data_IF_643166930024
#
_entry.id   IF_643166930024
#
_cell.length_a   1.000
_cell.length_b   1.000
_cell.length_c   1.000
_cell.angle_alpha   90.00
_cell.angle_beta   90.00
_cell.angle_gamma   90.00
#
_symmetry.space_group_name_H-M   'P 1'
#
loop_
_entity.id
_entity.type
_entity.pdbx_description
1 polymer ?
#
# COMPACT_ATOMS: atom_id res chain seq x y z
N UNK A 1 21.24 -35.36 -8.19
CA UNK A 1 21.55 -34.16 -8.08
C UNK A 1 20.94 -33.32 -8.59
N UNK A 2 19.32 -33.32 -8.54
CA UNK A 2 18.60 -32.27 -8.99
C UNK A 2 17.65 -31.71 -7.94
N UNK A 3 17.39 -31.86 -6.82
CA UNK A 3 16.35 -31.30 -5.81
C UNK A 3 15.91 -29.79 -5.14
N UNK A 4 17.63 -29.78 -5.15
CA UNK A 4 18.03 -28.50 -4.34
C UNK A 4 18.29 -27.08 -5.09
N UNK A 5 17.80 -27.08 -6.35
CA UNK A 5 18.06 -25.79 -7.03
C UNK A 5 16.15 -25.30 -6.64
N UNK A 6 15.11 -25.58 -7.09
CA UNK A 6 14.10 -25.22 -7.09
C UNK A 6 13.93 -24.85 -5.38
N UNK A 7 14.22 -25.05 -3.73
CA UNK A 7 13.72 -24.72 -3.09
C UNK A 7 14.81 -23.62 -2.44
N UNK A 8 16.02 -23.19 -3.33
CA UNK A 8 16.29 -21.93 -3.37
C UNK A 8 15.84 -20.73 -3.91
N UNK A 9 15.18 -21.58 -4.78
CA UNK A 9 14.51 -20.18 -6.09
C UNK A 9 13.42 -19.62 -5.62
N UNK A 10 12.61 -20.26 -4.33
CA UNK A 10 11.66 -19.70 -3.91
C UNK A 10 11.53 -18.90 -2.95
N UNK A 11 12.65 -18.59 -2.13
CA UNK A 11 13.23 -17.67 -0.42
C UNK A 11 14.14 -16.60 -0.95
N UNK A 12 14.01 -16.32 -2.39
CA UNK A 12 13.50 -14.82 -2.03
C UNK A 12 12.82 -14.06 -3.58
N UNK A 13 11.29 -14.16 -2.83
CA UNK A 13 10.34 -13.55 -2.78
C UNK A 13 10.58 -12.24 -2.40
N UNK A 14 10.98 -11.36 -3.61
CA UNK A 14 11.19 -9.60 -3.53
C UNK A 14 10.44 -9.43 -2.45
N UNK A 15 10.61 -9.09 -1.26
CA UNK A 15 10.43 -8.86 0.19
C UNK A 15 9.24 -7.45 -0.77
N UNK A 16 7.98 -7.50 -1.00
CA UNK A 16 6.95 -6.05 -1.42
C UNK A 16 6.46 -5.17 -0.24
N UNK A 17 6.77 -4.01 -0.82
CA UNK A 17 6.27 -3.00 0.13
C UNK A 17 4.74 -3.32 0.82
N UNK A 18 3.71 -4.02 0.13
CA UNK A 18 2.53 -4.30 0.93
C UNK A 18 2.71 -5.35 2.44
N UNK A 19 3.89 -6.88 1.60
CA UNK A 19 4.20 -7.51 2.86
C UNK A 19 4.99 -7.25 3.92
N UNK A 20 5.91 -6.06 3.65
CA UNK A 20 6.36 -5.38 4.72
C UNK A 20 5.93 -4.66 5.08
N UNK A 21 4.81 -3.95 4.52
CA UNK A 21 3.94 -2.98 5.72
C UNK A 21 3.06 -3.40 6.46
N UNK A 22 2.67 -4.85 5.79
CA UNK A 22 1.52 -5.55 6.92
C UNK A 22 2.55 -6.02 7.79
N UNK A 23 3.10 -6.59 7.80
CA UNK A 23 4.30 -7.53 8.71
C UNK A 23 4.35 -6.38 9.84
N UNK A 24 5.34 -5.32 9.23
CA UNK A 24 5.24 -4.11 10.69
C UNK A 24 4.19 -3.60 11.33
N UNK A 25 3.14 -3.58 10.56
CA UNK A 25 2.00 -2.70 11.41
C UNK A 25 1.41 -3.76 12.26
N UNK A 26 1.15 -5.51 12.15
CA UNK A 26 0.75 -6.08 12.85
C UNK A 26 1.73 -6.85 14.17
N UNK A 27 3.04 -6.38 13.42
CA UNK A 27 3.85 -6.74 14.92
C UNK A 27 4.48 -5.68 15.87
N UNK A 28 4.19 -4.43 15.17
CA UNK A 28 5.33 -3.12 15.93
C UNK A 28 3.75 -2.57 16.20
N UNK A 29 3.00 -2.42 17.70
CA UNK A 29 2.10 -1.55 17.78
C UNK A 29 2.52 -0.29 17.95
N UNK A 30 3.74 0.33 18.19
CA UNK A 30 3.61 1.86 17.77
C UNK A 30 3.72 2.08 16.68
N UNK A 31 4.89 1.75 15.79
CA UNK A 31 4.46 1.78 13.89
C UNK A 31 2.96 1.53 13.59
N UNK A 32 1.77 0.80 14.42
CA UNK A 32 0.49 0.44 13.96
C UNK A 32 -0.02 2.20 14.41
N UNK A 33 0.10 2.75 15.36
CA UNK A 33 -0.31 3.52 15.68
C UNK A 33 0.32 5.24 15.22
N UNK A 34 1.87 4.96 15.03
CA UNK A 34 2.10 6.12 13.80
C UNK A 34 1.35 5.72 12.12
N UNK A 35 1.23 4.87 11.86
CA UNK A 35 0.83 4.48 10.13
C UNK A 35 -1.20 5.15 10.46
N UNK A 36 -0.97 4.80 11.29
CA UNK A 36 -2.66 5.45 11.60
C UNK A 36 -2.80 6.76 11.57
N UNK A 37 -1.71 7.60 12.31
CA UNK A 37 -2.18 9.46 12.46
C UNK A 37 -1.10 10.15 11.55
N UNK A 38 -0.10 9.52 11.24
CA UNK A 38 0.84 9.94 10.66
C UNK A 38 1.55 8.77 9.35
N UNK A 39 0.54 8.48 8.37
CA UNK A 39 1.01 7.64 7.39
C UNK A 39 2.52 8.19 7.06
N UNK A 40 2.66 9.05 6.70
CA UNK A 40 3.60 9.40 5.36
C UNK A 40 4.89 9.37 6.12
N UNK A 41 4.74 9.63 7.92
CA UNK A 41 5.85 9.71 8.46
C UNK A 41 6.34 8.16 8.70
N UNK A 42 5.32 7.24 8.88
CA UNK A 42 5.57 6.04 8.60
C UNK A 42 6.13 5.25 7.46
N UNK A 43 5.33 5.78 6.32
CA UNK A 43 6.39 5.88 5.09
C UNK A 43 7.50 5.42 4.98
N UNK A 44 8.24 6.93 5.64
CA UNK A 44 9.60 7.44 5.09
C UNK A 44 10.21 6.61 6.50
N UNK A 45 9.90 6.37 7.47
CA UNK A 45 10.27 5.58 8.33
C UNK A 45 10.85 3.62 7.42
N UNK A 46 10.20 3.68 6.28
CA UNK A 46 9.97 2.45 5.49
C UNK A 46 11.32 2.64 4.27
N UNK A 47 11.42 3.86 3.84
CA UNK A 47 12.06 3.86 2.75
C UNK A 47 11.35 4.78 1.63
N UNK A 48 9.85 4.71 1.91
CA UNK A 48 8.96 5.58 0.94
C UNK A 48 8.79 6.78 1.12
N UNK A 49 9.04 7.47 -0.03
CA UNK A 49 8.63 9.08 -0.03
C UNK A 49 6.87 8.97 -0.50
N UNK A 50 6.56 10.07 -0.17
CA UNK A 50 5.47 10.53 -0.77
C UNK A 50 5.34 12.03 -1.15
N UNK A 51 4.79 12.34 -2.16
CA UNK A 51 4.80 13.51 -2.59
C UNK A 51 4.03 14.49 -1.77
N UNK A 52 4.10 15.94 -1.49
CA UNK A 52 3.40 16.56 0.05
C UNK A 52 2.02 16.75 -0.59
N UNK A 53 1.51 17.01 -1.75
CA UNK A 53 0.52 17.47 -2.25
C UNK A 53 -0.50 16.16 -2.38
N UNK A 54 0.05 14.81 -1.86
CA UNK A 54 -0.86 13.58 -1.78
C UNK A 54 -1.16 13.75 -0.26
N UNK A 55 -2.67 13.54 0.46
CA UNK A 55 -2.76 12.94 1.57
C UNK A 55 -3.24 11.38 1.39
N UNK A 56 -2.62 10.77 2.53
CA UNK A 56 -2.75 9.35 2.94
C UNK A 56 -3.85 8.88 4.06
N UNK A 57 -4.74 8.46 3.69
CA UNK A 57 -5.32 7.34 4.79
C UNK A 57 -5.23 5.94 4.81
N UNK A 58 -4.81 5.35 6.00
CA UNK A 58 -3.97 4.11 5.85
C UNK A 58 -5.15 3.86 6.82
N UNK A 59 -5.85 2.19 6.54
CA UNK A 59 -6.25 1.82 7.84
C UNK A 59 -6.60 0.64 7.74
N UNK A 60 -6.09 0.04 8.81
CA UNK A 60 -5.51 -1.41 9.00
C UNK A 60 -7.13 -2.11 9.35
N UNK A 61 -7.73 -3.51 7.83
CA UNK A 61 -8.58 -4.02 8.21
C UNK A 61 -8.38 -4.96 9.35
N UNK A 62 -9.57 -4.86 10.33
CA UNK A 62 -10.16 -5.81 11.37
C UNK A 62 -10.89 -6.85 11.07
N UNK A 63 -11.02 -8.14 11.34
CA UNK A 63 -12.26 -9.05 10.78
C UNK A 63 -13.64 -8.91 11.79
N UNK A 64 -13.67 -7.97 12.40
CA UNK A 64 -14.96 -7.40 13.10
C UNK A 64 -15.55 -6.08 12.88
N UNK A 65 -15.08 -5.63 11.63
CA UNK A 65 -15.13 -4.29 11.16
C UNK A 65 -15.48 -4.17 10.08
N UNK A 66 -16.36 -3.04 9.12
CA UNK A 66 -16.66 -3.42 7.79
C UNK A 66 -15.98 -2.07 7.49
N UNK A 67 -15.31 -1.85 6.50
CA UNK A 67 -15.20 -0.62 5.41
C UNK A 67 -16.18 -0.15 4.90
N UNK A 68 -16.19 1.03 4.74
CA UNK A 68 -16.37 1.53 3.31
C UNK A 68 -16.11 3.58 2.84
N UNK A 69 -16.05 3.17 1.97
CA UNK A 69 -15.51 4.72 1.27
C UNK A 69 -16.77 5.31 0.40
N UNK A 70 -17.17 6.37 0.89
CA UNK A 70 -18.36 6.96 0.27
C UNK A 70 -17.51 7.68 -0.86
N UNK A 71 -17.66 7.62 -2.12
CA UNK A 71 -16.93 8.51 -3.08
C UNK A 71 -17.77 9.93 -3.58
N UNK A 72 -16.74 11.59 -3.48
CA UNK A 72 -17.44 12.65 -3.64
C UNK A 72 -18.37 12.62 -4.09
N UNK A 73 -19.43 13.35 -3.67
CA UNK A 73 -20.71 13.50 -4.37
C UNK A 73 -20.57 14.52 -5.73
N UNK A 74 -20.69 14.09 -6.67
CA UNK A 74 -21.09 15.00 -8.01
C UNK A 74 -22.18 15.35 -8.04
N UNK A 75 -22.22 17.32 -8.11
CA UNK A 75 -22.71 18.10 -8.19
C UNK A 75 -23.63 18.16 -9.48
N UNK A 76 -22.39 17.69 -10.39
CA UNK A 76 -22.46 18.19 -11.75
C UNK A 76 -22.30 17.54 -12.72
N UNK A 77 -22.98 16.82 -13.61
CA UNK A 77 -22.41 15.69 -14.43
C UNK A 77 -21.19 15.40 -15.09
N UNK A 78 -20.33 16.48 -15.40
CA UNK A 78 -18.86 16.33 -15.91
C UNK A 78 -18.16 16.32 -14.82
N UNK A 79 -18.17 16.29 -13.09
CA UNK A 79 -17.31 15.52 -12.36
C UNK A 79 -18.18 14.17 -12.12
N UNK A 80 -19.10 13.79 -12.31
CA UNK A 80 -19.48 12.42 -12.74
C UNK A 80 -19.04 11.32 -13.02
N UNK A 81 -18.66 12.17 -14.21
CA UNK A 81 -17.90 11.39 -15.92
C UNK A 81 -16.09 11.52 -15.42
N UNK A 82 -15.49 11.76 -14.31
CA UNK A 82 -14.07 11.21 -14.14
C UNK A 82 -14.30 10.17 -13.13
N UNK A 83 -12.95 9.20 -13.77
CA UNK A 83 -13.20 8.09 -13.22
C UNK A 83 -12.49 8.75 -11.70
N UNK A 84 -13.56 8.89 -10.15
CA UNK A 84 -13.21 9.17 -8.82
C UNK A 84 -12.27 8.01 -7.93
N UNK A 85 -12.82 6.53 -7.95
CA UNK A 85 -11.53 5.85 -7.19
C UNK A 85 -11.27 5.01 -8.58
N UNK A 86 -9.83 4.17 -8.70
CA UNK A 86 -9.66 3.16 -9.17
C UNK A 86 -9.05 2.20 -8.08
N UNK A 87 -9.64 1.37 -7.91
CA UNK A 87 -9.33 0.14 -7.08
C UNK A 87 -8.55 -0.98 -7.67
N UNK A 88 -7.52 -1.07 -7.03
CA UNK A 88 -6.14 -1.99 -7.04
C UNK A 88 -6.08 -3.19 -5.91
N UNK A 89 -6.25 -4.43 -7.10
CA UNK A 89 -6.74 -5.42 -5.99
C UNK A 89 -5.16 -6.53 -6.48
N UNK A 90 -4.85 -5.79 -7.70
CA UNK A 90 -4.42 -7.00 -8.61
C UNK A 90 -2.72 -7.45 -8.15
N UNK A 91 -2.24 -6.08 -7.88
CA UNK A 91 -0.40 -6.05 -8.19
C UNK A 91 -0.46 -5.61 -6.35
N UNK A 92 -1.39 -6.11 -5.92
CA UNK A 92 -1.31 -6.26 -3.99
C UNK A 92 -1.20 -7.32 -3.46
N UNK A 93 -0.67 -8.29 -4.24
CA UNK A 93 -0.32 -9.33 -3.29
C UNK A 93 -1.84 -10.28 -2.49
N UNK A 94 -2.88 -10.02 -2.98
CA UNK A 94 -3.91 -10.55 -1.92
C UNK A 94 -3.76 -9.41 -0.59
N UNK A 95 -3.15 -8.42 0.03
CA UNK A 95 -2.82 -7.83 1.09
C UNK A 95 -4.21 -6.54 1.16
N UNK A 96 -3.75 -5.65 -0.01
CA UNK A 96 -4.61 -4.37 0.51
C UNK A 96 -5.61 -4.21 -0.70
N UNK A 97 -6.44 -3.49 -0.22
CA UNK A 97 -7.53 -3.13 -1.04
C UNK A 97 -7.01 -1.09 -1.25
N UNK A 98 -6.12 -0.84 -2.28
CA UNK A 98 -6.38 0.30 -2.45
C UNK A 98 -7.37 1.25 -3.37
N UNK A 99 -7.85 2.61 -2.74
CA UNK A 99 -8.92 3.16 -3.36
C UNK A 99 -8.20 4.70 -3.15
N UNK A 100 -8.04 4.72 -4.44
CA UNK A 100 -7.44 6.29 -5.00
C UNK A 100 -8.67 6.76 -6.30
N UNK A 101 -8.05 8.14 -6.17
CA UNK A 101 -8.29 8.88 -7.78
C UNK A 101 -7.26 8.26 -8.72
N UNK A 102 -8.03 8.06 -9.94
CA UNK A 102 -7.29 7.48 -11.26
C UNK A 102 -5.81 8.80 -11.02
N UNK A 103 -6.04 9.97 -11.02
CA UNK A 103 -4.82 11.15 -11.16
C UNK A 103 -3.92 10.38 -10.27
N UNK A 104 -3.87 9.56 -9.19
CA UNK A 104 -2.91 9.32 -8.40
C UNK A 104 -1.90 7.84 -8.52
N UNK A 105 -2.45 7.65 -9.89
CA UNK A 105 -1.84 6.16 -10.05
C UNK A 105 -0.35 5.95 -10.19
N UNK A 106 -0.03 7.00 -10.53
CA UNK A 106 1.28 7.24 -10.57
C UNK A 106 2.51 7.19 -9.58
N UNK A 107 1.70 7.76 -8.46
CA UNK A 107 1.94 8.19 -7.17
C UNK A 107 2.31 6.86 -6.30
N UNK A 108 1.63 6.09 -6.04
CA UNK A 108 1.14 4.14 -6.09
C UNK A 108 2.22 3.31 -6.95
N UNK A 109 2.27 3.93 -7.77
CA UNK A 109 3.67 3.46 -8.81
C UNK A 109 5.20 3.39 -8.44
N UNK A 110 4.94 5.10 -8.28
CA UNK A 110 6.83 5.55 -7.41
C UNK A 110 6.41 4.75 -6.29
N UNK A 111 5.77 4.84 -4.83
CA UNK A 111 5.92 4.41 -4.03
C UNK A 111 6.07 3.20 -4.26
N UNK A 112 5.48 2.05 -4.68
CA UNK A 112 6.41 0.31 -5.30
C UNK A 112 7.41 0.63 -5.71
N UNK A 113 8.16 1.60 -6.22
CA UNK A 113 9.51 1.35 -7.16
C UNK A 113 10.56 2.09 -6.10
N UNK A 114 10.14 2.67 -5.54
CA UNK A 114 11.07 3.34 -4.19
C UNK A 114 11.03 2.80 -3.33
N UNK A 115 9.87 1.65 -3.16
CA UNK A 115 10.77 0.49 -2.06
C UNK A 115 11.63 -0.64 -2.48
N UNK A 116 12.91 -0.38 -1.61
CA UNK A 116 13.67 -1.36 -2.42
C UNK A 116 14.28 -2.31 -1.27
N UNK A 117 12.87 -3.56 -0.93
CA UNK A 117 13.28 -4.40 -0.25
C UNK A 117 14.45 -4.99 0.70
N UNK A 118 14.50 -4.43 1.64
CA UNK A 118 15.46 -4.41 2.57
C UNK A 118 17.06 -5.79 2.02
N UNK A 119 17.99 -5.57 1.16
CA UNK A 119 19.08 -5.99 1.09
C UNK A 119 20.41 -5.22 1.91
N UNK A 120 20.03 -5.30 3.31
CA UNK A 120 21.75 -4.67 3.77
C UNK A 120 22.25 -6.11 3.82
N UNK A 121 23.56 -5.52 3.15
CA UNK A 121 24.62 -6.25 3.37
C UNK A 121 24.89 -7.43 4.37
#
# INVERSE_FOLDING_TARGET
MTANKGLSEMSREKQTLERALTARAWHDPDFARLLESDPRSALAAMGVEVSDNVKIDIRMQRRDTLYFVIPPLAERREDAERVLNQMDMWQSGDLFCWIMPQALKLELLRMRQGYRGGGHE
#
